data_IF_365849614314
#
_entry.id   IF_365849614314
#
_cell.length_a   1.000
_cell.length_b   1.000
_cell.length_c   1.000
_cell.angle_alpha   90.00
_cell.angle_beta   90.00
_cell.angle_gamma   90.00
#
_symmetry.space_group_name_H-M   'P 1'
#
loop_
_entity.id
_entity.type
_entity.pdbx_description
1 polymer ?
#
# COMPACT_ATOMS: atom_id res chain seq x y z
N UNK A 1 -7.95 -12.52 21.73
CA UNK A 1 -6.93 -12.61 20.59
C UNK A 1 -7.88 -13.20 19.79
N UNK A 2 -8.74 -12.85 18.83
CA UNK A 2 -9.35 -14.08 18.25
C UNK A 2 -8.37 -14.19 16.94
N UNK A 3 -8.38 -15.79 17.39
CA UNK A 3 -7.57 -16.29 16.28
C UNK A 3 -8.75 -16.65 14.78
N UNK A 4 -8.67 -15.20 14.00
CA UNK A 4 -9.42 -15.63 12.57
C UNK A 4 -8.51 -15.67 11.62
N UNK A 5 -7.47 -16.85 11.54
CA UNK A 5 -7.19 -17.37 10.02
C UNK A 5 -7.85 -16.73 9.08
N UNK A 6 -7.69 -16.04 8.56
CA UNK A 6 -7.77 -16.00 6.90
C UNK A 6 -8.16 -17.59 6.43
N UNK A 7 -9.25 -17.52 5.10
CA UNK A 7 -8.98 -19.29 5.09
C UNK A 7 -8.87 -18.92 3.36
N UNK A 8 -8.77 -19.88 2.64
CA UNK A 8 -8.39 -19.49 0.83
C UNK A 8 -9.09 -18.80 0.22
N UNK A 9 -10.55 -18.87 0.84
CA UNK A 9 -11.28 -17.92 -0.19
C UNK A 9 -11.12 -16.21 -0.06
N UNK A 10 -11.05 -16.02 1.48
CA UNK A 10 -10.59 -14.80 1.93
C UNK A 10 -9.13 -14.34 1.10
N UNK A 11 -8.18 -14.93 1.49
CA UNK A 11 -7.03 -14.99 0.50
C UNK A 11 -6.95 -14.60 -0.89
N UNK A 12 -8.09 -15.23 -1.32
CA UNK A 12 -8.07 -15.00 -3.00
C UNK A 12 -9.03 -13.85 -2.98
N UNK A 13 -9.81 -13.60 -2.50
CA UNK A 13 -10.95 -12.21 -2.44
C UNK A 13 -9.79 -11.05 -2.38
N UNK A 14 -8.72 -11.18 -1.20
CA UNK A 14 -8.11 -10.52 -0.88
C UNK A 14 -6.54 -10.01 -1.95
N UNK A 15 -6.32 -11.26 -2.53
CA UNK A 15 -5.58 -11.12 -4.33
C UNK A 15 -6.09 -10.58 -5.36
N UNK A 16 -7.44 -10.46 -5.56
CA UNK A 16 -8.23 -9.85 -6.68
C UNK A 16 -8.17 -8.60 -6.33
N UNK A 17 -8.69 -8.07 -5.20
CA UNK A 17 -8.42 -6.85 -4.62
C UNK A 17 -7.49 -5.90 -4.66
N UNK A 18 -6.70 -6.23 -4.90
CA UNK A 18 -5.22 -5.46 -4.75
C UNK A 18 -4.65 -5.41 -6.39
N UNK A 19 -5.09 -6.49 -7.13
CA UNK A 19 -5.06 -6.74 -8.51
C UNK A 19 -5.63 -5.47 -9.14
N UNK A 20 -7.20 -5.47 -8.95
CA UNK A 20 -7.43 -4.44 -9.50
C UNK A 20 -9.17 -4.21 -8.80
N UNK A 21 -9.02 -3.33 -7.62
CA UNK A 21 -10.36 -3.08 -6.70
C UNK A 21 -11.43 -2.60 -7.41
N UNK A 22 -10.92 -1.75 -8.78
CA UNK A 22 -12.06 -1.17 -9.44
C UNK A 22 -13.07 -2.05 -10.07
N UNK A 23 -12.13 -3.08 -10.65
CA UNK A 23 -13.32 -4.23 -11.31
C UNK A 23 -13.48 -5.36 -11.07
N UNK A 24 -12.98 -5.33 -9.37
CA UNK A 24 -13.24 -6.57 -8.64
C UNK A 24 -14.42 -6.78 -8.57
N UNK A 25 -15.83 -6.80 -8.70
CA UNK A 25 -17.23 -6.98 -8.20
C UNK A 25 -17.57 -8.23 -8.03
N UNK A 26 -18.27 -8.15 -7.06
CA UNK A 26 -19.16 -9.36 -6.67
C UNK A 26 -19.39 -10.69 -7.20
N UNK A 27 -19.68 -9.95 -8.62
CA UNK A 27 -19.95 -10.81 -9.57
C UNK A 27 -18.45 -11.38 -10.31
N UNK A 28 -17.35 -10.09 -10.26
CA UNK A 28 -16.23 -10.90 -10.95
C UNK A 28 -15.85 -11.81 -10.24
N UNK A 29 -15.28 -11.71 -8.68
CA UNK A 29 -14.85 -12.34 -7.91
C UNK A 29 -15.44 -14.08 -8.00
N UNK A 30 -16.76 -13.88 -7.98
CA UNK A 30 -17.47 -14.87 -7.48
C UNK A 30 -17.86 -15.83 -8.90
N UNK A 31 -16.89 -15.42 -10.05
CA UNK A 31 -17.06 -16.19 -11.02
C UNK A 31 -15.60 -16.66 -11.58
N UNK A 32 -14.45 -15.60 -10.75
CA UNK A 32 -13.49 -16.55 -10.42
C UNK A 32 -12.72 -17.92 -9.13
N UNK A 33 -13.73 -17.96 -8.54
CA UNK A 33 -13.92 -18.50 -7.10
C UNK A 33 -14.51 -19.55 -6.87
N UNK A 34 -15.89 -20.10 -7.96
CA UNK A 34 -16.53 -21.07 -7.95
C UNK A 34 -18.09 -20.55 -6.72
N UNK A 35 -17.81 -19.81 -6.29
CA UNK A 35 -19.07 -19.20 -5.15
C UNK A 35 -19.91 -18.04 -5.85
N UNK A 36 -20.97 -18.48 -4.84
CA UNK A 36 -22.23 -16.90 -5.15
C UNK A 36 -21.85 -15.16 -5.04
N UNK A 37 -22.49 -14.66 -5.59
CA UNK A 37 -21.93 -13.07 -5.44
C UNK A 37 -22.27 -12.55 -3.83
N UNK A 38 -22.98 -13.13 -3.69
CA UNK A 38 -24.06 -12.80 -2.17
C UNK A 38 -22.88 -13.76 -1.32
N UNK A 39 -22.03 -14.81 -1.09
CA UNK A 39 -21.23 -15.18 -0.58
C UNK A 39 -20.16 -14.18 -0.50
N UNK A 40 -19.32 -13.62 -1.62
CA UNK A 40 -18.51 -12.76 -1.53
C UNK A 40 -19.09 -11.51 -1.13
N UNK A 41 -19.68 -10.64 -1.60
CA UNK A 41 -20.62 -9.46 -0.70
C UNK A 41 -20.22 -9.86 0.67
N UNK A 42 -20.56 -10.56 1.80
CA UNK A 42 -20.56 -11.13 2.80
C UNK A 42 -18.97 -11.30 3.19
N UNK A 43 -17.79 -11.88 2.57
CA UNK A 43 -16.71 -11.89 2.98
C UNK A 43 -16.01 -10.50 2.53
N UNK A 44 -16.02 -9.82 2.06
CA UNK A 44 -15.51 -8.84 1.57
C UNK A 44 -15.90 -7.85 2.97
N UNK A 45 -17.56 -7.55 2.85
CA UNK A 45 -18.19 -6.75 4.46
C UNK A 45 -17.08 -7.13 5.74
N UNK A 46 -17.26 -8.73 6.04
CA UNK A 46 -16.21 -9.55 7.28
C UNK A 46 -15.15 -8.55 6.75
N UNK A 47 -14.20 -8.92 5.94
CA UNK A 47 -13.11 -8.08 5.83
C UNK A 47 -12.56 -6.86 6.01
N UNK A 48 -13.66 -6.02 5.57
CA UNK A 48 -13.71 -4.50 5.89
C UNK A 48 -13.91 -4.08 7.56
N UNK A 49 -15.16 -5.14 8.21
CA UNK A 49 -15.71 -5.25 9.20
C UNK A 49 -14.20 -5.10 10.66
N UNK A 50 -13.29 -6.47 10.39
CA UNK A 50 -12.36 -6.70 10.78
C UNK A 50 -11.12 -6.03 10.73
N UNK A 51 -11.15 -4.87 9.72
CA UNK A 51 -9.54 -3.99 9.71
C UNK A 51 -8.71 -4.92 8.81
N UNK A 52 -9.32 -5.84 8.13
CA UNK A 52 -8.33 -6.52 7.25
C UNK A 52 -7.95 -5.88 6.36
N UNK A 53 -9.25 -4.89 4.88
CA UNK A 53 -9.76 -4.23 4.09
C UNK A 53 -9.74 -2.71 5.15
N UNK A 54 -8.95 -1.91 4.53
CA UNK A 54 -9.00 -0.45 5.34
C UNK A 54 -9.35 0.42 4.46
N UNK A 55 -9.39 -0.06 3.10
CA UNK A 55 -9.95 1.10 2.01
C UNK A 55 -9.18 0.50 0.72
N UNK A 56 -10.04 1.59 -0.24
CA UNK A 56 -9.77 0.92 -1.75
C UNK A 56 -9.19 2.49 -2.01
N UNK A 57 -7.93 2.64 -2.51
CA UNK A 57 -7.02 3.94 -2.65
C UNK A 57 -6.51 3.59 -4.09
N UNK A 58 -6.96 4.52 -5.35
CA UNK A 58 -6.36 4.20 -6.77
C UNK A 58 -4.53 4.69 -6.51
N UNK A 59 -4.02 4.36 -7.77
CA UNK A 59 -2.80 4.73 -7.82
C UNK A 59 -2.38 5.78 -8.89
N UNK A 60 -2.26 6.70 -8.15
CA UNK A 60 -1.87 8.22 -9.04
C UNK A 60 -0.54 8.18 -9.08
N UNK A 61 -0.50 8.87 -10.48
CA UNK A 61 0.93 9.17 -11.20
C UNK A 61 0.95 10.76 -10.86
N UNK A 62 1.56 10.80 -10.25
CA UNK A 62 1.46 12.07 -9.81
C UNK A 62 2.38 13.00 -10.32
N UNK A 63 3.11 12.74 -11.47
CA UNK A 63 4.02 13.49 -12.29
C UNK A 63 2.72 14.02 -13.24
N UNK A 64 1.91 13.10 -13.45
CA UNK A 64 0.33 13.43 -15.02
C UNK A 64 -0.10 13.76 -14.66
N UNK A 65 -0.30 13.82 -13.14
CA UNK A 65 -1.01 14.84 -12.35
C UNK A 65 -0.87 15.87 -11.83
N UNK A 66 0.61 16.62 -12.57
CA UNK A 66 1.40 17.87 -11.91
C UNK A 66 1.93 18.17 -10.97
N UNK A 67 2.29 17.03 -10.86
CA UNK A 67 3.21 17.03 -9.02
C UNK A 67 4.46 16.26 -9.54
N UNK A 68 5.37 16.95 -10.44
CA UNK A 68 6.23 15.49 -10.59
C UNK A 68 7.72 15.68 -10.11
N UNK A 69 7.57 16.28 -8.92
CA UNK A 69 8.16 15.83 -7.79
C UNK A 69 8.14 15.08 -6.50
N UNK A 70 8.69 13.95 -6.12
CA UNK A 70 8.27 13.07 -4.97
C UNK A 70 9.42 13.05 -4.24
N UNK A 71 9.40 13.83 -3.23
CA UNK A 71 10.35 13.46 -2.09
C UNK A 71 10.11 12.84 -0.89
N UNK A 72 10.89 12.12 -0.41
CA UNK A 72 10.81 11.56 0.47
C UNK A 72 11.73 11.69 2.10
N UNK A 73 11.18 12.70 3.02
CA UNK A 73 11.80 13.36 3.78
C UNK A 73 12.24 11.92 5.20
N UNK A 74 13.18 11.62 5.45
CA UNK A 74 13.17 11.13 6.74
C UNK A 74 13.95 11.96 7.84
N UNK A 75 12.76 11.67 8.71
CA UNK A 75 12.63 12.59 9.64
C UNK A 75 13.00 11.84 11.43
N UNK A 76 13.27 12.65 12.61
CA UNK A 76 13.35 12.23 13.85
C UNK A 76 12.60 12.64 14.46
N UNK A 77 12.11 12.08 15.94
CA UNK A 77 11.16 13.09 16.26
C UNK A 77 11.44 12.07 18.08
N UNK A 78 11.17 13.14 18.81
CA UNK A 78 10.71 11.99 20.29
C UNK A 78 9.70 11.02 19.96
N UNK A 79 10.02 10.07 20.83
CA UNK A 79 8.96 8.61 20.72
C UNK A 79 7.50 8.73 21.22
N UNK A 80 7.56 9.69 22.31
CA UNK A 80 6.66 10.17 22.73
C UNK A 80 5.45 10.50 22.28
N UNK A 81 6.00 11.78 21.53
CA UNK A 81 5.17 12.64 20.25
C UNK A 81 4.93 12.09 19.52
N UNK A 82 5.94 10.83 18.78
CA UNK A 82 6.00 10.47 17.27
C UNK A 82 4.41 10.04 16.73
N UNK A 83 3.04 9.56 16.90
CA UNK A 83 1.92 9.53 16.93
C UNK A 83 1.24 10.91 16.38
N UNK A 84 1.04 11.71 17.45
CA UNK A 84 0.35 12.53 17.30
C UNK A 84 1.50 13.89 16.16
N UNK A 85 2.35 13.26 16.34
CA UNK A 85 3.32 14.38 14.90
C UNK A 85 2.99 13.85 13.76
N UNK A 86 2.78 12.12 13.28
CA UNK A 86 2.57 11.50 12.45
C UNK A 86 1.16 12.21 11.57
N UNK A 87 -0.01 12.08 12.83
CA UNK A 87 -1.18 12.58 12.13
C UNK A 87 -1.19 13.97 11.73
N UNK A 88 -0.56 15.18 12.82
CA UNK A 88 -0.14 16.52 12.28
C UNK A 88 0.34 16.63 11.05
N UNK A 89 1.48 15.84 10.87
CA UNK A 89 1.89 15.72 9.17
C UNK A 89 0.97 15.36 7.84
N UNK A 90 0.49 14.85 8.57
CA UNK A 90 -0.91 14.54 6.97
C UNK A 90 -1.94 15.87 7.21
N UNK A 91 -1.29 17.00 7.69
CA UNK A 91 -2.35 18.24 7.57
C UNK A 91 -1.54 19.20 6.56
N UNK A 92 0.32 18.71 6.48
CA UNK A 92 1.11 19.84 6.14
C UNK A 92 0.68 19.32 4.24
N UNK A 93 0.86 20.61 3.75
CA UNK A 93 0.50 20.74 2.28
C UNK A 93 1.78 20.05 1.51
N UNK A 94 0.62 19.04 0.68
CA UNK A 94 2.05 18.13 -0.57
C UNK A 94 2.13 16.98 0.26
N UNK A 95 1.94 16.66 1.51
CA UNK A 95 2.20 15.38 2.34
C UNK A 95 0.86 14.64 1.83
N UNK A 96 1.36 12.89 1.79
CA UNK A 96 0.76 12.16 0.65
C UNK A 96 0.83 10.88 1.48
N UNK A 97 2.10 10.72 2.61
CA UNK A 97 2.21 9.48 2.97
C UNK A 97 3.05 9.78 4.53
N UNK A 98 2.38 8.88 5.23
CA UNK A 98 3.48 9.14 6.02
C UNK A 98 3.68 8.05 7.03
N UNK A 99 5.02 7.41 7.56
CA UNK A 99 5.30 5.86 7.94
C UNK A 99 6.10 5.93 9.18
N UNK A 100 5.40 6.01 10.24
CA UNK A 100 6.26 5.67 11.84
C UNK A 100 6.80 4.06 11.81
N UNK A 101 8.82 4.47 11.79
CA UNK A 101 9.24 2.97 12.07
C UNK A 101 8.82 2.78 13.74
N UNK A 102 9.07 1.76 13.77
CA UNK A 102 8.87 0.95 15.10
C UNK A 102 10.15 1.44 16.20
N UNK A 103 10.80 1.23 15.71
CA UNK A 103 12.72 1.52 16.19
C UNK A 103 13.40 2.73 15.25
N UNK A 104 14.41 2.79 16.01
CA UNK A 104 15.81 3.84 15.22
C UNK A 104 15.29 5.10 15.32
N UNK A 105 16.57 5.91 15.30
CA UNK A 105 16.48 8.01 15.30
C UNK A 105 15.68 7.85 14.29
N UNK A 106 15.66 7.41 12.77
CA UNK A 106 14.95 7.72 12.16
C UNK A 106 13.50 7.43 12.22
N UNK A 107 12.64 7.69 12.77
CA UNK A 107 11.62 7.34 13.16
C UNK A 107 10.11 7.35 12.56
N UNK A 108 9.99 8.60 11.25
CA UNK A 108 9.22 9.11 11.05
C UNK A 108 9.18 9.45 9.51
N UNK A 109 8.89 8.63 8.30
CA UNK A 109 9.18 8.83 7.06
C UNK A 109 8.18 9.89 6.85
N UNK A 110 8.20 10.81 5.93
CA UNK A 110 7.18 11.69 5.07
C UNK A 110 6.79 11.21 3.56
N UNK A 111 6.38 11.67 3.04
CA UNK A 111 6.46 11.44 1.54
C UNK A 111 5.57 13.05 0.96
N UNK A 112 5.98 13.31 0.40
CA UNK A 112 5.88 15.19 -0.15
C UNK A 112 5.94 15.12 -1.42
N UNK A 113 4.82 15.39 -2.34
CA UNK A 113 4.47 15.72 -3.79
C UNK A 113 4.61 17.06 -3.98
N UNK A 114 4.92 17.47 -4.87
CA UNK A 114 5.03 19.07 -5.31
C UNK A 114 5.21 19.79 -6.80
N UNK A 115 4.64 20.65 -6.82
CA UNK A 115 4.94 21.00 -8.49
C UNK A 115 6.36 21.43 -8.72
N UNK A 116 7.00 21.79 -7.58
CA UNK A 116 8.59 22.31 -7.81
C UNK A 116 9.45 22.45 -6.60
N UNK A 117 10.01 22.99 -6.52
CA UNK A 117 10.95 23.32 -5.40
C UNK A 117 10.45 24.32 -4.17
N UNK A 118 9.91 25.02 -4.91
CA UNK A 118 9.37 26.00 -3.85
C UNK A 118 8.32 25.22 -3.15
N UNK A 119 7.53 24.93 -3.17
CA UNK A 119 6.05 23.87 -2.86
C UNK A 119 7.58 22.48 -1.63
N UNK A 120 8.53 22.00 -1.88
CA UNK A 120 9.17 21.07 -1.18
C UNK A 120 9.88 22.15 -0.05
N UNK A 121 10.00 23.20 -0.33
CA UNK A 121 10.74 24.37 0.37
C UNK A 121 9.63 24.56 2.03
N UNK A 122 8.06 24.86 1.23
CA UNK A 122 7.30 25.06 1.85
C UNK A 122 6.56 24.07 3.18
N UNK A 123 6.80 22.97 2.42
CA UNK A 123 6.41 21.61 3.12
C UNK A 123 7.43 21.46 4.33
N UNK A 124 8.65 21.37 3.83
CA UNK A 124 10.27 21.37 4.64
C UNK A 124 10.36 22.35 5.92
N UNK A 125 9.52 23.42 5.87
CA UNK A 125 9.49 24.44 6.74
C UNK A 125 8.24 24.68 8.25
N UNK A 126 7.30 23.61 6.98
CA UNK A 126 5.87 23.06 7.99
C UNK A 126 6.32 22.24 9.15
N UNK A 127 7.20 20.93 8.54
CA UNK A 127 7.47 20.17 9.15
C UNK A 127 8.54 20.59 10.38
N UNK A 128 9.22 21.33 9.87
CA UNK A 128 10.27 21.41 10.73
C UNK A 128 9.48 22.51 11.88
N UNK A 129 8.18 23.19 11.81
CA UNK A 129 7.59 23.70 12.70
C UNK A 129 6.89 23.03 13.50
N UNK A 130 6.80 21.51 13.20
CA UNK A 130 5.82 20.46 14.05
C UNK A 130 6.91 20.00 15.01
N UNK A 131 8.36 20.26 14.61
CA UNK A 131 9.50 19.64 15.42
C UNK A 131 10.11 18.88 14.92
N UNK A 132 9.45 17.97 13.58
CA UNK A 132 10.39 17.09 12.99
C UNK A 132 11.40 17.27 12.25
N UNK A 133 13.03 16.46 13.11
CA UNK A 133 14.06 16.92 12.90
C UNK A 133 14.38 16.17 11.58
N UNK A 134 14.34 17.07 10.46
CA UNK A 134 14.78 16.73 8.90
C UNK A 134 16.07 15.63 8.46
N UNK A 135 16.48 14.58 9.16
CA UNK A 135 17.44 13.62 9.01
C UNK A 135 18.11 13.88 7.29
N UNK A 136 17.15 13.23 6.82
CA UNK A 136 17.68 13.32 4.99
C UNK A 136 16.10 13.68 4.36
N UNK A 137 16.70 13.95 2.88
CA UNK A 137 15.41 13.92 1.92
C UNK A 137 16.19 13.35 0.74
N UNK A 138 15.45 12.89 0.23
CA UNK A 138 15.48 11.86 -0.97
C UNK A 138 14.30 12.04 -2.22
N UNK A 139 15.06 12.33 -3.25
CA UNK A 139 13.63 12.26 -4.57
C UNK A 139 13.47 10.77 -4.77
N UNK A 140 12.44 10.44 -5.13
CA UNK A 140 11.81 9.02 -5.41
C UNK A 140 12.14 9.41 -6.96
N UNK A 141 12.45 8.15 -7.80
CA UNK A 141 12.44 8.38 -9.06
C UNK A 141 11.35 7.11 -9.33
N UNK A 142 11.15 6.42 -8.98
CA UNK A 142 9.95 5.10 -8.85
C UNK A 142 9.91 5.04 -8.38
N UNK A 143 8.67 3.78 -8.22
CA UNK A 143 8.11 2.83 -6.86
C UNK A 143 7.46 2.13 -7.74
N UNK A 144 7.88 0.70 -7.60
CA UNK A 144 7.34 -1.05 -7.71
C UNK A 144 6.27 -1.15 -6.35
N UNK A 145 5.55 -1.59 -6.94
CA UNK A 145 4.48 -2.17 -5.88
C UNK A 145 3.61 -3.68 -6.71
N UNK A 146 3.49 -4.36 -5.76
CA UNK A 146 2.93 -5.60 -6.29
C UNK A 146 1.70 -6.06 -5.40
N UNK A 147 0.95 -7.08 -5.64
CA UNK A 147 -0.23 -7.72 -5.27
C UNK A 147 1.06 -8.75 -4.03
N UNK A 148 0.36 -8.99 -2.71
CA UNK A 148 1.27 -10.29 -1.78
C UNK A 148 0.81 -11.12 -2.60
N UNK A 149 1.83 -12.12 -3.11
CA UNK A 149 1.61 -12.90 -4.37
C UNK A 149 1.38 -14.24 -3.41
N UNK A 150 1.69 -14.50 -1.82
CA UNK A 150 1.26 -15.49 -1.15
C UNK A 150 -0.20 -15.89 -0.79
N UNK A 151 -0.92 -14.75 -1.05
CA UNK A 151 -2.55 -14.75 -1.32
C UNK A 151 -2.84 -16.04 -2.36
N UNK A 152 -1.98 -16.07 -3.35
CA UNK A 152 -2.36 -16.52 -4.63
C UNK A 152 -2.15 -18.37 -4.43
N UNK A 153 -0.31 -18.50 -3.82
CA UNK A 153 -0.02 -19.60 -3.55
C UNK A 153 -0.63 -20.70 -2.71
N UNK A 154 -1.15 -20.76 -1.84
CA UNK A 154 -1.87 -21.53 -0.63
C UNK A 154 -3.34 -21.84 -1.70
N UNK A 155 -3.62 -21.24 -2.77
CA UNK A 155 -4.72 -22.06 -3.35
C UNK A 155 -4.29 -23.08 -4.15
N UNK A 156 -2.98 -23.34 -4.85
CA UNK A 156 -2.35 -24.51 -5.96
C UNK A 156 -2.17 -25.70 -4.58
N UNK A 157 -3.07 -26.79 -3.77
CA UNK A 157 -2.87 -27.19 -3.32
C UNK A 157 -2.55 -28.42 -4.72
N UNK A 158 -1.35 -28.94 -4.78
CA UNK A 158 -1.20 -30.54 -5.14
C UNK A 158 -0.70 -30.47 -6.71
N UNK A 159 -0.72 -29.55 -7.71
CA UNK A 159 -0.73 -29.89 -8.97
C UNK A 159 0.42 -28.74 -9.88
N UNK A 160 1.27 -27.65 -8.42
CA UNK A 160 2.09 -27.33 -9.69
C UNK A 160 4.00 -27.15 -9.89
N UNK A 161 4.04 -28.60 -9.75
CA UNK A 161 5.32 -29.20 -9.96
C UNK A 161 5.32 -29.88 -11.33
N UNK A 162 5.08 -28.95 -12.40
CA UNK A 162 5.51 -29.69 -13.89
C UNK A 162 6.31 -28.27 -14.70
N UNK A 163 7.66 -28.41 -14.84
CA UNK A 163 8.11 -27.50 -15.41
C UNK A 163 8.14 -27.60 -16.83
N UNK A 164 7.16 -26.42 -17.84
CA UNK A 164 6.98 -26.67 -19.10
C UNK A 164 8.29 -26.73 -20.02
N UNK A 165 7.98 -27.99 -20.37
CA UNK A 165 9.44 -28.72 -20.97
C UNK A 165 9.36 -27.57 -22.48
N UNK A 166 10.43 -26.84 -22.41
CA UNK A 166 10.68 -25.73 -23.68
C UNK A 166 11.41 -27.20 -24.87
N UNK A 167 10.29 -27.19 -25.60
CA UNK A 167 10.41 -28.16 -26.76
C UNK A 167 11.52 -27.51 -27.61
N UNK A 168 12.17 -28.13 -27.60
CA UNK A 168 13.87 -28.08 -28.72
C UNK A 168 12.97 -28.51 -29.83
N UNK A 169 12.77 -27.48 -31.27
CA UNK A 169 12.52 -28.80 -31.98
C UNK A 169 13.72 -27.65 -33.03
N UNK A 170 14.50 -28.90 -33.46
CA UNK A 170 15.52 -28.90 -34.17
C UNK A 170 14.62 -28.98 -35.39
N UNK A 171 15.13 -28.39 -36.65
CA UNK A 171 15.25 -28.37 -38.16
C UNK A 171 15.39 -27.41 -38.67
#
# INVERSE_FOLDING_TARGET
MVDETLDNLDRRILHLLQVDARNASDTAIAHETDVTGTTIHNRIQQLEDKGVVLGYNPEINYERAGYPMRVLFICSIDLSKRSEMAEKALDVRGVVNVREMLAGEENLHVEVVAEGTSDVKESTEQLDELGLQIMSSNILAEEHIQPWNHFHQDMAGEDANTPAEIGSDEE
#
